data_IF_992137595113
#
_entry.id   IF_992137595113
#
_cell.length_a   1.000
_cell.length_b   1.000
_cell.length_c   1.000
_cell.angle_alpha   90.00
_cell.angle_beta   90.00
_cell.angle_gamma   90.00
#
_symmetry.space_group_name_H-M   'P 1'
#
loop_
_entity.id
_entity.type
_entity.pdbx_description
1 polymer ?
#
# COMPACT_ATOMS: atom_id res chain seq x y z
N UNK A 1 -8.94 -11.16 -10.58
CA UNK A 1 -9.15 -11.27 -9.06
C UNK A 1 -10.57 -11.00 -9.12
N UNK A 2 -10.96 -11.53 -8.15
CA UNK A 2 -12.38 -11.41 -7.82
C UNK A 2 -12.69 -10.06 -7.23
N UNK A 3 -13.86 -9.26 -6.90
CA UNK A 3 -14.09 -8.30 -5.67
C UNK A 3 -13.54 -8.19 -4.46
N UNK A 4 -13.82 -9.80 -3.84
CA UNK A 4 -13.03 -9.76 -2.63
C UNK A 4 -11.46 -10.23 -2.61
N UNK A 5 -10.62 -10.36 -3.81
CA UNK A 5 -9.35 -10.56 -3.73
C UNK A 5 -9.12 -9.34 -3.95
N UNK A 6 -9.20 -8.70 -4.21
CA UNK A 6 -9.09 -7.56 -4.38
C UNK A 6 -9.29 -5.92 -3.41
N UNK A 7 -10.07 -6.24 -2.72
CA UNK A 7 -10.29 -5.58 -1.10
C UNK A 7 -9.46 -6.49 -0.47
N UNK A 8 -9.20 -7.43 -0.16
CA UNK A 8 -8.41 -8.37 0.47
C UNK A 8 -6.94 -7.56 0.42
N UNK A 9 -6.54 -7.19 -0.94
CA UNK A 9 -5.52 -7.03 -1.12
C UNK A 9 -4.94 -5.40 -0.67
N UNK A 10 -6.14 -4.58 -1.00
CA UNK A 10 -6.20 -3.16 -0.64
C UNK A 10 -5.45 -3.26 0.80
N UNK A 11 -6.43 -3.97 1.38
CA UNK A 11 -6.07 -4.33 2.96
C UNK A 11 -4.41 -5.04 3.50
N UNK A 12 -4.44 -5.98 3.05
CA UNK A 12 -2.77 -6.52 3.02
C UNK A 12 -1.96 -5.11 3.08
N UNK A 13 -2.32 -4.42 1.47
CA UNK A 13 -0.88 -3.18 1.01
C UNK A 13 -1.29 -2.13 1.77
N UNK A 14 -1.94 -1.36 2.20
CA UNK A 14 -2.13 -0.56 3.58
C UNK A 14 -1.62 -0.98 4.87
N UNK A 15 -2.26 -1.86 5.25
CA UNK A 15 -1.54 -2.82 6.47
C UNK A 15 -0.46 -2.64 7.19
N UNK A 16 0.74 -3.82 5.76
CA UNK A 16 2.15 -3.92 5.50
C UNK A 16 2.90 -2.71 6.20
N UNK A 17 2.05 -1.76 4.44
CA UNK A 17 2.86 -0.14 4.51
C UNK A 17 3.03 0.71 5.72
N UNK A 18 1.89 0.57 6.00
CA UNK A 18 1.47 1.59 7.68
C UNK A 18 2.24 1.12 8.80
N UNK A 19 2.46 -0.25 8.82
CA UNK A 19 3.21 -0.84 9.82
C UNK A 19 4.77 -0.60 9.71
N UNK A 20 5.17 -0.68 8.52
CA UNK A 20 6.77 0.04 8.12
C UNK A 20 7.40 0.80 7.97
N UNK A 21 6.33 1.99 7.91
CA UNK A 21 6.45 3.41 7.86
C UNK A 21 6.22 4.03 9.14
N UNK A 22 5.85 3.28 10.64
CA UNK A 22 5.72 3.59 11.80
C UNK A 22 6.93 2.64 12.57
N UNK A 23 7.55 1.68 11.42
CA UNK A 23 8.87 1.32 12.56
C UNK A 23 9.62 2.06 11.87
N UNK A 24 10.22 2.53 10.89
CA UNK A 24 10.80 3.54 10.01
C UNK A 24 10.68 4.96 10.94
N UNK A 25 9.45 5.26 10.93
CA UNK A 25 9.26 6.85 11.70
C UNK A 25 10.13 6.79 13.49
N UNK A 26 9.75 5.49 14.11
CA UNK A 26 10.15 4.69 15.36
C UNK A 26 11.60 4.47 15.40
N UNK A 27 12.38 4.44 14.28
CA UNK A 27 13.69 3.98 14.46
C UNK A 27 14.65 5.79 13.98
N UNK A 28 13.72 6.66 13.57
CA UNK A 28 14.40 7.73 13.05
C UNK A 28 14.91 8.12 11.87
N UNK A 29 14.66 6.74 10.96
CA UNK A 29 14.85 6.86 9.54
C UNK A 29 13.66 7.44 8.74
N UNK A 30 13.65 8.86 8.61
CA UNK A 30 12.87 9.59 7.59
C UNK A 30 12.63 9.03 6.55
N UNK A 31 14.13 8.73 5.75
CA UNK A 31 13.75 8.26 3.87
C UNK A 31 13.14 7.14 3.81
N UNK A 32 13.30 5.70 4.43
CA UNK A 32 12.57 4.86 4.83
C UNK A 32 10.77 5.36 4.98
N UNK A 33 10.77 5.91 6.35
CA UNK A 33 8.92 5.83 5.92
C UNK A 33 8.89 6.39 5.15
N UNK A 34 8.94 7.76 4.41
CA UNK A 34 8.40 8.05 2.58
C UNK A 34 8.92 7.22 1.55
N UNK A 35 9.43 6.25 1.91
CA UNK A 35 9.55 5.66 0.35
C UNK A 35 8.40 4.63 0.72
N UNK A 36 8.06 4.13 2.11
CA UNK A 36 7.31 3.11 2.16
C UNK A 36 5.47 3.99 1.91
N UNK A 37 5.50 4.90 2.27
CA UNK A 37 4.15 6.04 1.91
C UNK A 37 4.31 5.76 0.30
N UNK A 38 5.44 6.12 -0.38
CA UNK A 38 5.35 6.33 -2.13
C UNK A 38 5.25 4.86 -2.58
N UNK A 39 5.83 3.86 -2.16
CA UNK A 39 5.81 2.85 -2.27
C UNK A 39 3.92 2.40 -2.18
N UNK A 40 3.18 2.63 -1.38
CA UNK A 40 1.78 2.15 -0.92
C UNK A 40 1.03 2.94 -1.78
N UNK A 41 1.45 4.28 -2.28
CA UNK A 41 0.62 4.50 -3.27
C UNK A 41 0.61 4.55 -4.33
N UNK A 42 2.19 3.87 -4.88
CA UNK A 42 2.34 2.96 -5.94
C UNK A 42 1.04 1.90 -6.65
N UNK A 43 1.32 1.03 -5.65
CA UNK A 43 0.49 -0.20 -5.60
C UNK A 43 -1.13 -0.05 -5.30
N UNK A 44 -1.59 0.92 -4.14
CA UNK A 44 -3.10 1.67 -4.46
C UNK A 44 -3.04 1.93 -6.45
N UNK A 45 -2.42 2.73 -6.84
CA UNK A 45 -2.95 3.36 -8.36
C UNK A 45 -2.81 1.99 -9.16
N UNK A 46 -2.01 1.06 -8.83
CA UNK A 46 -1.92 0.04 -9.42
C UNK A 46 -3.28 -1.03 -9.12
N UNK A 47 -4.08 -1.18 -8.10
CA UNK A 47 -5.03 -1.44 -7.92
C UNK A 47 -6.35 -0.81 -8.02
N UNK A 48 -6.17 0.55 -7.91
CA UNK A 48 -6.98 1.32 -8.89
C UNK A 48 -7.39 0.80 -10.17
N UNK A 49 -6.37 0.74 -11.24
CA UNK A 49 -6.67 0.31 -12.42
C UNK A 49 -6.98 -0.88 -12.86
N UNK A 50 -6.67 -1.98 -11.71
CA UNK A 50 -7.70 -3.17 -11.84
C UNK A 50 -8.90 -2.92 -11.95
N UNK A 51 -9.56 -2.35 -11.08
CA UNK A 51 -10.74 -1.94 -10.79
C UNK A 51 -11.44 -1.20 -12.04
N UNK A 52 -10.94 -0.26 -12.33
CA UNK A 52 -11.14 0.01 -13.98
C UNK A 52 -11.36 -0.57 -14.64
N UNK A 53 -10.49 -1.50 -15.39
CA UNK A 53 -10.76 -2.55 -16.60
C UNK A 53 -11.30 -3.30 -15.84
N UNK A 54 -12.05 -3.85 -15.04
CA UNK A 54 -12.66 -4.63 -14.28
C UNK A 54 -14.27 -4.62 -14.57
N UNK A 55 -14.16 -2.99 -15.22
CA UNK A 55 -15.83 -2.48 -14.92
C UNK A 55 -16.43 -2.99 -16.65
#
# INVERSE_FOLDING_TARGET
MTKTQIAAEIRKVVKMQLDDCERAIKAGTKSIALYELEDAAKRLQKIAALLESAR
#
